data_IF_967972506696
#
_entry.id   IF_967972506696
#
_cell.length_a   1.000
_cell.length_b   1.000
_cell.length_c   1.000
_cell.angle_alpha   90.00
_cell.angle_beta   90.00
_cell.angle_gamma   90.00
#
_symmetry.space_group_name_H-M   'P 1'
#
loop_
_entity.id
_entity.type
_entity.pdbx_description
1 polymer ?
#
# COMPACT_ATOMS: atom_id res chain seq x y z
N UNK A 1 -31.13 -30.66 44.03
CA UNK A 1 -31.90 -30.47 44.67
C UNK A 1 -32.36 -28.35 44.55
N UNK A 2 -33.10 -27.85 44.18
CA UNK A 2 -32.98 -26.27 43.93
C UNK A 2 -32.40 -26.29 42.39
N UNK A 3 -33.75 -26.19 41.57
CA UNK A 3 -34.58 -25.54 40.63
C UNK A 3 -34.27 -24.04 40.86
N UNK A 4 -34.67 -23.16 40.20
CA UNK A 4 -34.84 -21.66 39.77
C UNK A 4 -33.81 -20.85 39.17
N UNK A 5 -34.29 -20.02 37.66
CA UNK A 5 -35.59 -19.44 37.16
C UNK A 5 -35.04 -19.13 35.81
N UNK A 6 -35.96 -19.22 34.81
CA UNK A 6 -36.05 -18.62 34.06
C UNK A 6 -36.69 -17.05 33.83
N UNK A 7 -35.86 -15.84 33.06
CA UNK A 7 -36.48 -14.91 33.22
C UNK A 7 -36.48 -14.75 31.13
N UNK A 8 -37.68 -14.28 30.80
CA UNK A 8 -37.92 -13.76 29.31
C UNK A 8 -38.43 -12.79 29.08
N UNK A 9 -37.86 -11.60 28.40
CA UNK A 9 -37.98 -10.61 28.07
C UNK A 9 -37.50 -9.75 26.74
N UNK A 10 -38.24 -10.60 26.19
CA UNK A 10 -39.61 -10.08 25.27
C UNK A 10 -39.04 -8.71 24.28
N UNK A 11 -38.89 -8.88 23.41
CA UNK A 11 -39.42 -7.82 21.48
C UNK A 11 -39.29 -6.53 22.18
N UNK A 12 -38.94 -6.06 21.19
CA UNK A 12 -39.05 -4.56 20.34
C UNK A 12 -38.04 -4.58 18.96
N UNK A 13 -39.29 -4.85 18.01
CA UNK A 13 -38.96 -4.29 16.51
C UNK A 13 -39.21 -3.10 16.24
N UNK A 14 -38.40 -2.54 15.72
CA UNK A 14 -38.72 -0.98 14.60
C UNK A 14 -37.92 -0.90 13.57
N UNK A 15 -39.03 -1.39 12.67
CA UNK A 15 -38.61 -0.77 11.29
C UNK A 15 -38.94 0.33 11.12
N UNK A 16 -37.58 0.76 9.90
CA UNK A 16 -38.08 2.32 9.33
C UNK A 16 -37.53 1.89 8.32
N UNK A 17 -38.23 2.06 7.08
CA UNK A 17 -37.50 2.28 5.74
C UNK A 17 -37.39 3.62 5.57
N UNK A 18 -36.44 4.11 4.58
CA UNK A 18 -36.17 5.31 4.36
C UNK A 18 -35.08 5.43 3.21
N UNK A 19 -35.90 5.31 2.20
CA UNK A 19 -35.49 5.55 0.87
C UNK A 19 -35.77 7.02 0.54
N UNK A 20 -34.81 7.65 0.19
CA UNK A 20 -34.80 9.00 -0.57
C UNK A 20 -33.95 9.08 -1.74
N UNK A 21 -34.30 8.74 -2.95
CA UNK A 21 -33.84 9.10 -3.94
C UNK A 21 -33.78 10.76 -4.73
N UNK A 22 -32.62 11.01 -4.86
CA UNK A 22 -32.88 12.56 -5.85
C UNK A 22 -32.03 12.41 -6.59
N UNK A 23 -33.21 12.45 -7.58
CA UNK A 23 -32.69 13.10 -9.21
C UNK A 23 -32.39 14.51 -9.33
N UNK A 24 -31.46 14.66 -9.53
CA UNK A 24 -30.83 15.98 -9.85
C UNK A 24 -30.80 16.08 -11.58
N UNK A 25 -31.48 17.01 -12.00
CA UNK A 25 -31.51 17.24 -13.67
C UNK A 25 -30.37 18.11 -14.35
N UNK A 26 -29.97 17.59 -14.75
CA UNK A 26 -29.38 18.20 -15.91
C UNK A 26 -29.20 20.09 -15.69
N UNK A 27 -27.59 20.15 -16.49
CA UNK A 27 -27.08 21.29 -16.18
C UNK A 27 -25.67 21.64 -16.20
N UNK A 28 -25.46 22.24 -17.61
CA UNK A 28 -24.07 21.81 -18.19
C UNK A 28 -23.52 23.43 -17.99
N UNK A 29 -21.97 23.40 -17.64
CA UNK A 29 -21.37 24.46 -17.33
C UNK A 29 -19.85 24.38 -17.28
N UNK A 30 -18.89 24.74 -17.99
CA UNK A 30 -18.00 24.28 -17.88
C UNK A 30 -16.52 25.02 -16.96
N UNK A 31 -15.73 24.63 -17.00
CA UNK A 31 -14.52 25.13 -16.12
C UNK A 31 -13.32 24.10 -15.43
N UNK A 32 -12.39 23.98 -16.54
CA UNK A 32 -11.08 23.49 -15.90
C UNK A 32 -10.42 23.31 -14.34
N UNK A 33 -9.76 21.91 -14.20
CA UNK A 33 -9.55 22.03 -12.76
C UNK A 33 -8.97 20.76 -13.04
N UNK A 34 -7.61 20.52 -12.59
CA UNK A 34 -6.85 19.57 -12.96
C UNK A 34 -7.24 18.34 -11.88
N UNK A 35 -8.49 17.11 -11.60
CA UNK A 35 -8.26 16.44 -11.01
C UNK A 35 -6.98 15.49 -10.72
N UNK A 36 -6.11 15.56 -9.82
CA UNK A 36 -5.66 14.43 -9.47
C UNK A 36 -5.95 12.84 -9.41
N UNK A 37 -5.87 12.27 -10.32
CA UNK A 37 -6.46 11.00 -9.82
C UNK A 37 -5.86 10.66 -8.61
N UNK A 38 -6.83 10.11 -7.77
CA UNK A 38 -6.79 9.31 -6.63
C UNK A 38 -6.79 7.95 -7.16
N UNK A 39 -5.32 7.23 -7.33
CA UNK A 39 -5.23 5.71 -7.34
C UNK A 39 -4.54 5.56 -6.54
N UNK A 40 -5.46 6.03 -5.15
CA UNK A 40 -5.21 5.70 -3.75
C UNK A 40 -4.93 4.11 -3.38
N UNK A 41 -5.22 3.08 -3.81
CA UNK A 41 -5.41 1.87 -3.30
C UNK A 41 -4.09 1.20 -3.42
N UNK A 42 -2.90 1.59 -4.07
CA UNK A 42 -1.46 0.57 -4.41
C UNK A 42 -0.01 1.82 -4.46
N UNK A 43 0.09 2.76 -4.05
CA UNK A 43 0.90 3.91 -3.44
C UNK A 43 1.76 2.99 -2.36
N UNK A 44 2.81 3.01 -2.44
CA UNK A 44 3.59 2.17 -1.61
C UNK A 44 3.53 0.81 -1.24
N UNK A 45 2.96 0.06 -2.40
CA UNK A 45 3.04 -1.81 -2.36
C UNK A 45 4.35 -1.83 -3.92
N UNK A 46 5.00 -2.41 -3.18
CA UNK A 46 6.54 -3.10 -4.32
C UNK A 46 6.44 -4.23 -4.37
N UNK A 47 6.40 -4.73 -5.30
CA UNK A 47 6.75 -6.09 -5.60
C UNK A 47 8.22 -6.27 -5.93
N UNK A 48 8.76 -7.25 -5.18
CA UNK A 48 9.75 -7.79 -4.99
C UNK A 48 10.04 -9.21 -5.89
N UNK A 49 10.67 -9.57 -7.51
CA UNK A 49 10.22 -10.33 -8.22
C UNK A 49 11.77 -11.10 -8.44
N UNK A 50 11.91 -11.91 -9.23
CA UNK A 50 13.00 -12.01 -9.54
C UNK A 50 13.79 -11.82 -10.33
N UNK A 51 14.64 -10.52 -9.51
CA UNK A 51 15.73 -9.79 -10.13
C UNK A 51 15.07 -7.99 -10.50
N UNK A 52 13.80 -8.17 -9.98
CA UNK A 52 13.09 -6.62 -10.34
C UNK A 52 12.39 -6.32 -8.82
N UNK A 53 12.12 -4.54 -8.78
CA UNK A 53 11.42 -4.30 -7.75
C UNK A 53 10.22 -3.88 -9.09
N UNK A 54 9.37 -3.77 -8.96
CA UNK A 54 8.28 -3.22 -9.51
C UNK A 54 7.37 -2.58 -8.26
N UNK A 55 6.51 -1.06 -8.84
CA UNK A 55 5.28 -0.29 -8.08
C UNK A 55 4.30 -0.93 -8.51
N UNK A 56 3.36 -1.36 -7.71
CA UNK A 56 1.86 -1.52 -7.79
C UNK A 56 1.14 -0.29 -7.69
N UNK A 57 1.49 0.37 -7.93
CA UNK A 57 0.53 1.90 -8.14
C UNK A 57 1.05 2.41 -9.63
N UNK A 58 2.12 1.96 -10.42
CA UNK A 58 2.42 2.89 -11.82
C UNK A 58 2.69 2.29 -12.67
N UNK A 59 3.47 0.48 -12.15
CA UNK A 59 4.08 -0.68 -13.01
C UNK A 59 5.52 -0.03 -13.71
N UNK A 60 6.03 1.05 -12.42
CA UNK A 60 7.58 1.32 -13.28
C UNK A 60 8.73 -0.11 -12.40
N UNK A 61 9.29 -0.34 -13.12
CA UNK A 61 10.29 -1.24 -12.99
C UNK A 61 12.12 -1.21 -13.23
N UNK A 62 12.45 -1.51 -12.10
CA UNK A 62 14.29 -1.37 -12.09
C UNK A 62 14.78 -0.08 -12.76
N UNK A 63 14.23 1.24 -12.68
CA UNK A 63 14.01 1.57 -11.36
C UNK A 63 12.04 1.42 -10.89
N UNK A 64 12.10 0.74 -9.72
CA UNK A 64 10.48 0.43 -9.26
C UNK A 64 10.29 2.15 -8.78
N UNK A 65 9.37 3.38 -9.18
CA UNK A 65 9.67 4.53 -8.98
C UNK A 65 8.10 4.83 -8.03
N UNK A 66 7.87 4.64 -6.84
CA UNK A 66 6.60 5.59 -6.53
C UNK A 66 6.50 6.62 -5.72
N UNK A 67 5.70 7.09 -5.37
CA UNK A 67 5.29 8.72 -4.58
C UNK A 67 4.54 8.27 -3.57
N UNK A 68 4.49 8.79 -2.13
CA UNK A 68 3.79 8.42 -1.16
C UNK A 68 3.57 9.99 -0.51
N UNK A 69 2.75 10.15 0.87
CA UNK A 69 2.57 11.25 1.51
C UNK A 69 3.75 10.86 2.55
N UNK A 70 3.93 11.49 3.40
CA UNK A 70 4.68 11.66 4.54
C UNK A 70 4.05 11.14 5.51
N UNK A 71 4.48 9.94 6.29
CA UNK A 71 3.67 9.40 7.26
C UNK A 71 3.12 8.09 6.74
N UNK A 72 3.03 7.80 5.38
CA UNK A 72 2.85 6.50 4.93
C UNK A 72 3.97 5.72 5.24
N UNK A 73 3.29 4.21 4.88
CA UNK A 73 4.34 2.61 5.12
C UNK A 73 4.14 1.99 3.83
N UNK A 74 5.43 2.39 3.12
CA UNK A 74 5.67 1.45 2.14
C UNK A 74 6.10 0.27 2.11
N UNK A 75 5.31 -1.27 1.67
CA UNK A 75 5.29 -2.51 2.17
C UNK A 75 6.43 -3.12 0.64
N UNK A 76 7.00 -3.55 0.73
CA UNK A 76 7.39 -4.42 -0.44
C UNK A 76 7.16 -6.36 0.18
N UNK A 77 7.06 -6.82 -0.81
CA UNK A 77 6.34 -8.20 -1.07
C UNK A 77 7.03 -9.21 -2.09
N UNK A 78 7.49 -9.86 -1.53
CA UNK A 78 8.63 -11.38 -2.32
C UNK A 78 6.99 -11.89 -2.95
N UNK A 79 7.32 -11.82 -4.07
CA UNK A 79 6.21 -12.89 -5.34
C UNK A 79 7.10 -13.09 -6.46
N UNK A 80 6.67 -14.49 -6.31
CA UNK A 80 7.43 -15.44 -7.94
C UNK A 80 9.17 -14.96 -7.81
N UNK A 81 9.25 -15.12 -6.56
CA UNK A 81 11.15 -14.96 -6.69
C UNK A 81 11.72 -16.14 -6.62
N UNK A 82 10.75 -17.28 -6.38
CA UNK A 82 11.23 -18.81 -6.14
C UNK A 82 12.56 -19.06 -5.11
N UNK A 83 13.65 -19.78 -5.43
CA UNK A 83 14.69 -19.62 -4.59
C UNK A 83 15.98 -18.61 -4.45
N UNK A 84 15.43 -17.76 -5.53
CA UNK A 84 16.53 -16.51 -5.37
C UNK A 84 15.97 -15.61 -4.22
N UNK A 85 17.26 -15.39 -3.64
CA UNK A 85 17.41 -14.22 -2.82
C UNK A 85 17.72 -12.66 -3.06
N UNK A 86 16.74 -11.92 -2.52
CA UNK A 86 16.66 -10.81 -2.23
C UNK A 86 16.61 -10.05 -1.24
N UNK A 87 17.03 -8.79 -1.17
CA UNK A 87 16.74 -7.57 -0.08
C UNK A 87 16.11 -6.34 -0.60
N UNK A 88 15.94 -5.57 0.58
CA UNK A 88 15.55 -4.27 -0.37
C UNK A 88 17.01 -3.23 1.25
N UNK A 89 17.69 -3.06 0.52
CA UNK A 89 19.18 -2.17 0.83
C UNK A 89 18.73 -0.18 0.98
N UNK A 90 18.81 0.13 1.68
CA UNK A 90 18.69 1.90 1.48
C UNK A 90 20.36 2.31 1.00
N UNK A 91 19.88 3.38 0.00
CA UNK A 91 21.31 3.67 -0.75
C UNK A 91 20.86 5.32 -0.50
N UNK A 92 22.74 5.38 -0.13
CA UNK A 92 22.59 6.97 0.25
C UNK A 92 22.15 7.56 1.40
N UNK A 93 21.30 8.94 1.06
CA UNK A 93 20.79 9.99 2.20
C UNK A 93 19.74 10.77 1.39
N UNK A 94 18.78 10.53 1.92
CA UNK A 94 18.17 10.43 3.26
C UNK A 94 18.05 8.89 3.28
N UNK A 95 18.38 8.19 3.94
CA UNK A 95 18.61 6.52 4.48
C UNK A 95 17.41 6.17 5.46
N UNK A 96 17.30 4.76 4.92
CA UNK A 96 16.21 4.23 6.07
C UNK A 96 16.64 2.72 6.33
N UNK A 97 16.17 1.95 6.97
CA UNK A 97 16.66 0.69 7.65
C UNK A 97 16.38 -0.45 6.25
N UNK A 98 17.63 -1.18 6.39
CA UNK A 98 17.71 -2.53 5.28
C UNK A 98 16.77 -3.29 5.54
N UNK A 99 16.38 -4.63 4.94
CA UNK A 99 15.89 -5.43 4.91
C UNK A 99 16.75 -6.77 5.59
N UNK A 100 16.39 -8.37 5.85
CA UNK A 100 17.49 -8.96 5.75
C UNK A 100 17.35 -9.71 4.51
N UNK A 101 18.07 -10.13 3.70
CA UNK A 101 18.44 -11.32 2.79
C UNK A 101 17.46 -11.64 2.73
N UNK A 102 17.09 -12.10 1.89
CA UNK A 102 15.65 -13.43 2.16
C UNK A 102 14.86 -14.22 0.67
N UNK A 103 14.52 -14.92 0.37
CA UNK A 103 14.09 -15.93 -0.21
C UNK A 103 13.01 -16.78 -0.19
N UNK A 104 11.84 -16.53 -0.85
CA UNK A 104 10.81 -17.57 -1.45
C UNK A 104 9.86 -16.26 -0.94
N UNK A 105 8.71 -16.73 -1.78
CA UNK A 105 7.43 -15.76 -1.88
C UNK A 105 6.60 -15.67 -0.41
N UNK A 106 5.53 -14.46 -0.69
CA UNK A 106 4.79 -14.47 0.50
C UNK A 106 5.49 -13.41 2.03
N UNK A 107 6.85 -13.71 1.65
CA UNK A 107 7.45 -12.37 2.86
C UNK A 107 7.63 -10.77 2.49
N UNK A 108 7.14 -10.44 3.26
CA UNK A 108 6.91 -8.80 3.56
C UNK A 108 8.11 -8.30 4.51
N UNK A 109 8.86 -7.02 3.68
CA UNK A 109 9.60 -6.07 4.51
C UNK A 109 8.49 -4.53 4.30
N UNK A 110 8.59 -3.64 5.45
CA UNK A 110 7.61 -2.72 5.86
C UNK A 110 8.51 -1.40 6.44
N UNK A 111 8.38 -0.03 5.88
CA UNK A 111 8.76 0.82 6.75
C UNK A 111 7.97 2.65 6.22
N UNK A 112 7.80 3.25 7.56
CA UNK A 112 7.77 3.87 7.59
C UNK A 112 7.77 5.52 7.40
N UNK A 113 7.80 6.12 6.00
CA UNK A 113 8.61 7.30 5.88
C UNK A 113 7.85 8.56 5.94
N UNK A 114 8.46 9.14 7.08
CA UNK A 114 7.88 10.36 8.34
C UNK A 114 8.52 11.28 7.73
N UNK A 115 9.34 11.55 6.95
CA UNK A 115 10.40 12.91 6.26
C UNK A 115 10.20 12.79 4.80
N UNK A 116 9.91 14.52 4.31
CA UNK A 116 9.61 14.34 2.99
C UNK A 116 11.40 14.16 2.58
N UNK A 117 11.67 13.61 1.16
CA UNK A 117 12.61 13.05 0.09
C UNK A 117 12.94 12.38 -0.88
N UNK A 118 13.74 12.08 -0.94
CA UNK A 118 13.70 11.11 -2.08
C UNK A 118 14.67 9.73 -1.37
N UNK A 119 14.55 8.37 -1.64
CA UNK A 119 15.10 7.60 -0.58
C UNK A 119 15.49 6.72 -2.05
N UNK A 120 16.53 6.66 -2.20
CA UNK A 120 16.92 5.43 -2.52
C UNK A 120 16.95 3.86 -2.34
N UNK A 121 17.12 2.85 -2.87
CA UNK A 121 17.44 1.69 -2.78
C UNK A 121 17.71 0.30 -3.78
N UNK A 122 17.94 -0.60 -3.43
CA UNK A 122 18.62 -1.69 -4.45
C UNK A 122 18.27 -2.93 -3.66
N UNK A 123 18.90 -3.79 -4.56
CA UNK A 123 18.94 -5.26 -3.89
C UNK A 123 20.91 -5.43 -3.20
N UNK A 124 20.93 -6.36 -2.33
CA UNK A 124 22.01 -5.80 -1.68
C UNK A 124 22.74 -7.61 -2.79
N UNK A 125 22.00 -8.09 -3.32
CA UNK A 125 22.67 -9.37 -4.06
C UNK A 125 22.29 -8.93 -5.59
N UNK A 126 22.19 -7.74 -6.27
CA UNK A 126 22.13 -7.76 -7.47
C UNK A 126 22.26 -6.31 -7.63
N UNK A 127 22.62 -5.62 -6.79
CA UNK A 127 23.01 -3.98 -6.90
C UNK A 127 22.04 -3.15 -7.74
N UNK A 128 22.39 -2.41 -8.40
CA UNK A 128 21.57 -1.25 -9.14
C UNK A 128 20.67 -2.25 -10.36
N UNK A 129 21.38 -3.45 -10.93
CA UNK A 129 20.18 -3.78 -11.80
C UNK A 129 18.95 -4.04 -11.08
N UNK A 130 18.51 -4.31 -10.09
CA UNK A 130 17.16 -4.21 -8.78
C UNK A 130 17.35 -3.39 -7.74
N UNK A 131 16.43 -2.03 -8.85
CA UNK A 131 16.61 -0.55 -7.56
C UNK A 131 14.84 -0.65 -7.48
N UNK A 132 15.40 0.63 -7.08
CA UNK A 132 13.71 1.38 -6.50
C UNK A 132 14.01 2.61 -6.20
N UNK A 133 13.24 3.84 -5.82
CA UNK A 133 13.14 5.06 -5.38
C UNK A 133 11.57 5.43 -4.76
N UNK A 134 11.49 5.74 -3.57
CA UNK A 134 10.49 6.10 -3.14
C UNK A 134 10.63 7.94 -2.61
N UNK A 135 9.72 8.28 -3.36
CA UNK A 135 9.69 10.05 -3.28
C UNK A 135 8.15 10.23 -2.16
N UNK A 136 8.75 10.81 -1.13
CA UNK A 136 8.34 10.99 -0.01
C UNK A 136 7.82 12.92 0.03
N UNK A 137 6.62 13.40 0.20
CA UNK A 137 5.74 14.50 0.09
C UNK A 137 5.12 14.96 1.09
#
# INVERSE_FOLDING_TARGET
MRIGTAVIGLLALAALAGCSGSTSPYGGGGGGGGGGGGGGGLAGQIVVGNILFKSSHNGSQNPAIDTVAAGSTVTWTWTATGSVSHSVESEGSPSFASSAIQAGDGKTYAVTFTTPGTYRYDCAVHGAAMSGTIVVR
#
